data_IF_249098592727
#
_entry.id   IF_249098592727
#
_cell.length_a   1.000
_cell.length_b   1.000
_cell.length_c   1.000
_cell.angle_alpha   90.00
_cell.angle_beta   90.00
_cell.angle_gamma   90.00
#
_symmetry.space_group_name_H-M   'P 1'
#
loop_
_entity.id
_entity.type
_entity.pdbx_description
1 polymer ?
#
# COMPACT_ATOMS: atom_id res chain seq x y z
N UNK A 1 6.27 10.02 6.44
CA UNK A 1 4.81 9.26 6.69
C UNK A 1 4.65 7.88 5.60
N UNK A 2 4.04 6.97 7.31
CA UNK A 2 3.85 6.29 6.59
C UNK A 2 3.19 6.12 5.45
N UNK A 3 2.53 4.03 4.84
CA UNK A 3 1.88 4.06 3.98
C UNK A 3 0.80 2.95 4.56
N UNK A 4 -0.18 2.52 3.72
CA UNK A 4 -0.83 1.64 4.09
C UNK A 4 -1.38 0.60 2.74
N UNK A 5 -1.30 -0.71 2.83
CA UNK A 5 -1.98 -1.12 1.74
C UNK A 5 -2.14 -2.84 1.69
N UNK A 6 -2.64 -3.66 0.49
CA UNK A 6 -2.84 -4.42 0.89
C UNK A 6 -1.74 -5.80 0.04
N UNK A 7 -1.47 -7.14 0.66
CA UNK A 7 -0.64 -7.73 0.04
C UNK A 7 -1.19 -9.28 0.36
N UNK A 8 -0.96 -9.82 -0.95
CA UNK A 8 -1.50 -11.26 -1.08
C UNK A 8 -0.05 -12.02 -1.43
N UNK A 9 -0.43 -13.58 -0.87
CA UNK A 9 0.59 -14.85 -1.38
C UNK A 9 1.38 -14.53 -2.69
N UNK A 10 2.86 -14.90 -2.52
CA UNK A 10 3.40 -14.53 -4.16
C UNK A 10 3.12 -15.82 -4.91
N UNK A 11 2.91 -15.34 -6.18
CA UNK A 11 2.64 -16.42 -7.35
C UNK A 11 0.92 -16.50 -7.55
N UNK A 12 0.05 -15.04 -6.79
CA UNK A 12 -1.40 -15.27 -6.94
C UNK A 12 -1.41 -15.21 -8.69
N UNK A 13 -2.29 -15.90 -9.29
CA UNK A 13 -3.02 -15.63 -10.68
C UNK A 13 -3.08 -14.36 -10.97
N UNK A 14 -2.45 -13.81 -12.48
CA UNK A 14 -2.99 -12.40 -12.54
C UNK A 14 -4.58 -11.71 -12.54
N UNK A 15 -5.31 -13.20 -13.20
CA UNK A 15 -6.94 -12.54 -12.76
C UNK A 15 -7.23 -12.21 -11.86
N UNK A 16 -6.82 -13.36 -10.78
CA UNK A 16 -7.48 -13.20 -9.18
C UNK A 16 -6.76 -11.43 -8.85
N UNK A 17 -5.23 -11.35 -9.23
CA UNK A 17 -4.66 -9.88 -8.80
C UNK A 17 -5.66 -8.83 -9.02
N UNK A 18 -5.76 -9.29 -10.93
CA UNK A 18 -6.72 -8.03 -11.38
C UNK A 18 -7.86 -7.79 -10.71
N UNK A 19 -8.85 -8.99 -10.12
CA UNK A 19 -10.15 -9.00 -9.65
C UNK A 19 -10.01 -8.37 -8.23
N UNK A 20 -9.07 -8.84 -7.45
CA UNK A 20 -8.61 -7.95 -6.05
C UNK A 20 -8.74 -6.22 -6.38
N UNK A 21 -7.43 -6.00 -7.42
CA UNK A 21 -7.37 -4.82 -7.83
C UNK A 21 -8.52 -4.02 -7.95
N UNK A 22 -9.08 -4.50 -8.78
CA UNK A 22 -10.83 -3.55 -9.23
C UNK A 22 -11.65 -3.48 -7.85
N UNK A 23 -11.63 -4.46 -7.24
CA UNK A 23 -12.51 -4.43 -6.35
C UNK A 23 -12.17 -3.41 -5.22
N UNK A 24 -10.94 -3.32 -4.90
CA UNK A 24 -10.23 -2.19 -4.09
C UNK A 24 -10.54 -0.62 -4.66
N UNK A 25 -10.06 -0.85 -5.97
CA UNK A 25 -10.45 0.57 -6.65
C UNK A 25 -12.02 0.79 -6.59
N UNK A 26 -13.00 -0.25 -6.81
CA UNK A 26 -14.67 0.76 -6.63
C UNK A 26 -14.71 0.98 -5.18
N UNK A 27 -14.11 0.42 -4.29
CA UNK A 27 -14.37 0.32 -2.49
C UNK A 27 -13.98 1.50 -2.11
N UNK A 28 -12.64 2.17 -2.95
CA UNK A 28 -11.68 3.30 -2.43
C UNK A 28 -12.45 4.65 -2.90
N UNK A 29 -13.28 4.44 -4.21
CA UNK A 29 -13.81 4.93 -5.15
C UNK A 29 -15.28 5.73 -4.16
N UNK A 30 -16.26 4.82 -3.21
CA UNK A 30 -16.90 5.48 -2.47
C UNK A 30 -16.50 6.77 -1.57
N UNK A 31 -17.71 7.44 -2.26
CA UNK A 31 -17.57 8.65 -1.58
C UNK A 31 -17.17 8.32 0.27
N UNK A 32 -17.91 7.29 1.50
CA UNK A 32 -18.27 7.53 2.56
C UNK A 32 -17.35 6.47 2.75
N UNK A 33 -16.17 5.38 1.93
CA UNK A 33 -15.18 5.08 2.38
C UNK A 33 -14.26 6.04 2.50
N UNK A 34 -14.23 7.32 1.52
CA UNK A 34 -13.08 7.91 1.38
C UNK A 34 -13.62 9.41 2.56
N UNK A 35 -14.42 9.68 2.52
CA UNK A 35 -14.82 10.66 4.14
C UNK A 35 -14.23 10.06 5.28
N UNK A 36 -14.91 8.72 5.51
CA UNK A 36 -13.99 7.59 6.94
C UNK A 36 -12.50 7.74 6.66
N UNK A 37 -11.88 7.61 6.15
CA UNK A 37 -10.37 7.47 5.74
C UNK A 37 -9.85 8.50 6.08
N UNK A 38 -10.35 10.05 5.21
CA UNK A 38 -10.09 11.73 5.96
C UNK A 38 -10.26 11.89 7.17
N UNK A 39 -11.35 11.68 7.68
CA UNK A 39 -11.84 11.61 9.24
C UNK A 39 -11.00 10.96 9.89
N UNK A 40 -9.95 10.05 9.59
CA UNK A 40 -9.32 9.11 10.30
C UNK A 40 -7.65 10.08 10.18
N UNK A 41 -7.43 11.06 8.90
CA UNK A 41 -6.16 11.81 9.40
C UNK A 41 -5.65 11.02 8.22
N UNK A 42 -5.88 10.15 7.11
CA UNK A 42 -5.41 9.17 5.87
C UNK A 42 -5.69 10.32 5.26
N UNK A 43 -4.70 9.93 3.98
CA UNK A 43 -4.97 10.60 2.41
C UNK A 43 -5.42 9.58 1.40
N UNK A 44 -6.86 9.25 0.98
CA UNK A 44 -6.86 8.32 0.00
C UNK A 44 -6.15 7.71 -1.45
N UNK A 45 -5.25 7.01 -1.35
CA UNK A 45 -4.46 6.96 -2.27
C UNK A 45 -4.59 5.68 -3.25
N UNK A 46 -5.31 5.42 -4.12
CA UNK A 46 -5.12 4.47 -4.46
C UNK A 46 -4.24 3.84 -5.65
N UNK A 47 -3.49 2.69 -5.46
CA UNK A 47 -2.36 2.00 -6.76
C UNK A 47 -3.35 0.88 -6.80
N UNK A 48 -3.05 1.10 -8.28
CA UNK A 48 -3.00 -1.01 -8.63
C UNK A 48 -1.62 -1.44 -8.04
N UNK A 49 -2.11 -2.62 -8.78
CA UNK A 49 -1.14 -4.06 -7.99
C UNK A 49 0.23 -3.71 -8.82
N UNK A 50 0.08 -3.34 -10.00
CA UNK A 50 1.23 -2.79 -10.42
C UNK A 50 2.38 -1.91 -10.18
N UNK A 51 1.64 -0.81 -9.94
CA UNK A 51 2.01 0.88 -9.42
C UNK A 51 2.42 0.76 -7.82
N UNK A 52 1.86 -0.39 -7.16
CA UNK A 52 1.95 -0.26 -5.57
C UNK A 52 3.35 -0.92 -5.13
N UNK A 53 3.87 -2.21 -6.43
CA UNK A 53 4.88 -3.18 -6.16
C UNK A 53 5.98 -2.23 -6.44
N UNK A 54 5.77 -1.62 -7.30
CA UNK A 54 6.70 -0.38 -7.99
C UNK A 54 6.98 0.95 -6.76
N UNK A 55 6.35 0.78 -5.78
CA UNK A 55 6.24 2.07 -4.78
C UNK A 55 6.91 1.52 -3.54
N UNK A 56 6.06 0.11 -3.13
CA UNK A 56 7.18 -0.86 -2.27
C UNK A 56 9.06 -0.89 -2.62
N UNK A 57 9.17 -1.24 -3.95
CA UNK A 57 10.40 -1.70 -4.17
C UNK A 57 11.08 -0.77 -4.21
N UNK A 58 10.52 0.49 -4.06
CA UNK A 58 11.54 2.31 -3.92
C UNK A 58 11.50 2.54 -2.33
N UNK A 59 10.47 2.04 -1.52
CA UNK A 59 10.64 2.45 -0.02
C UNK A 59 10.95 1.09 0.50
N UNK A 60 11.33 0.46 0.33
CA UNK A 60 12.20 -0.59 1.46
C UNK A 60 13.67 -0.30 1.35
N UNK A 61 14.42 0.21 0.23
CA UNK A 61 15.56 0.33 0.59
C UNK A 61 16.17 1.43 1.03
N UNK A 62 15.01 2.57 1.35
CA UNK A 62 14.75 3.82 1.67
C UNK A 62 14.72 3.76 3.51
N UNK A 63 13.83 2.46 3.67
CA UNK A 63 13.69 2.51 5.23
C UNK A 63 14.76 1.98 5.71
N UNK A 64 15.36 0.52 5.20
CA UNK A 64 16.64 0.07 5.54
C UNK A 64 17.73 0.34 5.68
N UNK A 65 17.99 1.92 4.42
CA UNK A 65 19.06 3.02 4.69
C UNK A 65 18.88 4.19 6.40
N UNK A 66 17.80 4.30 6.55
CA UNK A 66 17.31 4.78 7.48
C UNK A 66 17.39 4.29 9.00
N UNK A 67 16.91 2.75 9.05
CA UNK A 67 17.38 1.95 9.96
C UNK A 67 18.67 1.86 10.39
N UNK A 68 19.73 1.55 9.25
CA UNK A 68 20.99 1.48 9.53
C UNK A 68 21.89 3.00 10.18
N UNK A 69 21.40 3.89 9.64
CA UNK A 69 21.98 5.39 9.91
C UNK A 69 21.55 6.08 11.38
N UNK A 70 20.25 5.10 11.33
CA UNK A 70 19.79 5.91 12.94
C UNK A 70 20.58 4.87 14.37
N UNK A 71 21.35 3.42 13.68
CA UNK A 71 21.31 2.73 14.85
C UNK A 71 20.98 2.01 15.21
N UNK A 72 19.41 1.82 15.06
CA UNK A 72 18.10 1.28 15.85
C UNK A 72 18.07 -0.15 15.53
N UNK A 73 18.06 -1.25 16.51
CA UNK A 73 18.00 -2.49 16.26
C UNK A 73 16.43 -2.98 16.46
N UNK A 74 15.76 -4.24 16.20
CA UNK A 74 14.34 -4.53 16.32
C UNK A 74 14.91 -5.50 17.71
N UNK A 75 14.84 -5.76 18.71
CA UNK A 75 15.04 -6.19 19.85
C UNK A 75 13.99 -7.19 19.78
#
# INVERSE_FOLDING_TARGET
>A
MGFYGFLAPAGLPKEVTAKLSNAFQQVMSMPDVKSRMVEQGADPAFLGSEAFGKFLAGETPRWAAAVKASGTKLD
#
